data_IF_739829029946
#
_entry.id   IF_739829029946
#
_cell.length_a   1.000
_cell.length_b   1.000
_cell.length_c   1.000
_cell.angle_alpha   90.00
_cell.angle_beta   90.00
_cell.angle_gamma   90.00
#
_symmetry.space_group_name_H-M   'P 1'
#
loop_
_entity.id
_entity.type
_entity.pdbx_description
1 polymer ?
#
# COMPACT_ATOMS: atom_id res chain seq x y z
N UNK A 1 15.44 -58.04 25.34
CA UNK A 1 15.35 -56.48 25.77
C UNK A 1 15.03 -55.67 24.94
N UNK A 2 13.40 -55.54 24.54
CA UNK A 2 13.33 -54.55 23.06
C UNK A 2 12.66 -53.34 23.62
N UNK A 3 13.19 -52.01 23.11
CA UNK A 3 12.95 -50.87 23.18
C UNK A 3 12.37 -50.81 21.85
N UNK A 4 11.19 -50.47 22.12
CA UNK A 4 10.16 -50.23 21.23
C UNK A 4 9.77 -48.94 21.32
N UNK A 5 10.51 -48.34 20.27
CA UNK A 5 9.92 -46.79 19.81
C UNK A 5 8.52 -46.20 20.08
N UNK A 6 8.49 -45.56 21.14
CA UNK A 6 6.83 -44.92 21.09
C UNK A 6 7.02 -43.62 20.00
N UNK A 7 6.62 -43.89 18.97
CA UNK A 7 7.06 -42.74 17.66
C UNK A 7 5.63 -42.37 18.54
N UNK A 8 5.45 -40.85 18.41
CA UNK A 8 3.99 -40.40 18.86
C UNK A 8 3.27 -40.35 17.91
N UNK A 9 2.02 -41.39 18.07
CA UNK A 9 1.06 -41.56 17.47
C UNK A 9 -0.01 -40.88 18.11
N UNK A 10 0.03 -39.39 18.39
CA UNK A 10 -1.31 -38.61 18.72
C UNK A 10 -2.65 -38.72 18.05
N UNK A 11 -3.19 -38.51 18.73
CA UNK A 11 -4.93 -38.80 17.87
C UNK A 11 -5.13 -38.10 16.53
N UNK A 12 -5.94 -38.17 15.72
CA UNK A 12 -6.32 -36.95 14.80
C UNK A 12 -6.71 -35.62 15.33
N UNK A 13 -7.53 -35.32 16.43
CA UNK A 13 -7.76 -34.61 17.68
C UNK A 13 -6.18 -33.85 17.93
N UNK A 14 -5.33 -34.80 18.51
CA UNK A 14 -4.15 -33.81 18.94
C UNK A 14 -3.40 -33.34 18.34
N UNK A 15 -3.41 -34.04 16.52
CA UNK A 15 -2.99 -33.17 15.07
C UNK A 15 -3.06 -32.13 15.04
N UNK A 16 -4.65 -32.02 15.17
CA UNK A 16 -5.37 -30.86 14.57
C UNK A 16 -5.20 -29.60 15.62
N UNK A 17 -5.26 -30.36 16.93
CA UNK A 17 -5.27 -28.99 17.53
C UNK A 17 -3.82 -28.50 18.09
N UNK A 18 -3.05 -29.33 18.05
CA UNK A 18 -1.18 -28.95 18.10
C UNK A 18 -1.31 -28.16 16.83
N UNK A 19 -1.56 -28.43 15.42
CA UNK A 19 -1.34 -27.45 14.67
C UNK A 19 -2.20 -26.10 14.35
N UNK A 20 -3.36 -26.03 14.97
CA UNK A 20 -4.26 -25.07 15.67
C UNK A 20 -3.35 -24.39 16.39
N UNK A 21 -2.90 -24.48 17.37
CA UNK A 21 -2.43 -23.40 18.73
C UNK A 21 -1.09 -23.63 18.56
N UNK A 22 0.38 -24.08 17.63
CA UNK A 22 1.05 -23.48 16.94
C UNK A 22 1.38 -22.69 16.63
N UNK A 23 -0.10 -22.08 15.67
CA UNK A 23 0.16 -20.39 15.25
C UNK A 23 -0.22 -19.47 16.16
N UNK A 24 -0.58 -19.85 17.33
CA UNK A 24 -1.28 -19.15 18.49
C UNK A 24 -0.43 -18.16 19.25
N UNK A 25 -0.56 -16.56 19.62
CA UNK A 25 -0.09 -16.49 20.96
C UNK A 25 0.49 -17.31 21.85
N UNK A 26 1.74 -17.19 22.27
CA UNK A 26 1.92 -18.73 23.46
C UNK A 26 1.12 -18.38 24.71
N UNK A 27 0.30 -17.13 25.29
CA UNK A 27 -0.14 -17.26 26.12
C UNK A 27 -1.43 -17.15 25.86
N UNK A 28 -1.78 -18.09 24.71
CA UNK A 28 -3.52 -18.65 24.53
C UNK A 28 -3.05 -19.71 24.24
N UNK A 29 -2.52 -20.73 23.74
CA UNK A 29 -2.48 -21.71 23.63
C UNK A 29 -2.47 -22.72 24.10
N UNK A 30 -2.67 -22.90 25.24
CA UNK A 30 -2.71 -24.16 26.60
C UNK A 30 -4.47 -23.81 26.43
N UNK A 31 -4.97 -22.59 27.00
CA UNK A 31 -6.13 -22.46 27.06
C UNK A 31 -7.47 -22.41 25.91
N UNK A 32 -6.94 -22.57 24.31
CA UNK A 32 -7.74 -23.06 23.20
C UNK A 32 -7.18 -24.14 22.50
N UNK A 33 -6.26 -24.79 22.84
CA UNK A 33 -5.95 -26.58 23.08
C UNK A 33 -7.19 -26.90 23.97
N UNK A 34 -7.29 -26.80 25.24
CA UNK A 34 -8.16 -27.27 25.81
C UNK A 34 -9.17 -27.57 25.90
N UNK A 35 -10.13 -25.85 25.04
CA UNK A 35 -11.23 -25.79 24.60
C UNK A 35 -11.51 -26.51 23.27
N UNK A 36 -10.64 -26.52 22.30
CA UNK A 36 -10.81 -27.34 21.19
C UNK A 36 -10.79 -28.14 21.36
N UNK A 37 -10.12 -29.34 22.45
CA UNK A 37 -10.27 -30.47 23.00
C UNK A 37 -11.43 -31.45 23.11
N UNK A 38 -12.20 -30.35 24.49
CA UNK A 38 -13.44 -30.36 25.18
C UNK A 38 -14.46 -30.42 24.05
N UNK A 39 -14.88 -29.33 22.81
CA UNK A 39 -15.42 -29.43 21.85
C UNK A 39 -15.64 -30.33 21.04
N UNK A 40 -14.42 -30.72 20.42
CA UNK A 40 -14.17 -31.87 19.26
C UNK A 40 -14.63 -33.14 20.10
N UNK A 41 -14.29 -33.39 22.14
CA UNK A 41 -15.12 -34.46 22.59
C UNK A 41 -16.21 -34.66 22.74
N UNK A 42 -16.82 -33.69 23.05
CA UNK A 42 -18.46 -33.27 23.18
C UNK A 42 -19.34 -33.71 21.97
N UNK A 43 -18.56 -32.87 21.03
CA UNK A 43 -19.20 -33.25 19.51
C UNK A 43 -18.94 -34.47 18.58
N UNK A 44 -17.95 -35.28 19.12
CA UNK A 44 -18.08 -36.97 18.65
C UNK A 44 -19.00 -37.60 19.92
N UNK A 45 -18.86 -37.47 20.94
CA UNK A 45 -20.00 -37.96 21.99
C UNK A 45 -21.31 -38.01 21.40
N UNK A 46 -21.65 -36.51 21.26
CA UNK A 46 -23.34 -36.26 20.97
C UNK A 46 -23.80 -36.90 19.83
N UNK A 47 -22.87 -37.53 18.77
CA UNK A 47 -23.40 -37.58 17.29
C UNK A 47 -23.59 -39.41 17.11
N UNK A 48 -22.27 -40.25 17.46
CA UNK A 48 -22.58 -41.33 17.50
C UNK A 48 -21.02 -42.48 18.46
N UNK A 49 -21.76 -43.00 19.80
CA UNK A 49 -20.84 -43.60 20.10
C UNK A 49 -20.23 -45.16 19.73
N UNK A 50 -20.89 -45.51 18.38
CA UNK A 50 -20.44 -46.60 18.14
C UNK A 50 -19.22 -47.08 16.71
N UNK A 51 -19.56 -45.36 16.43
CA UNK A 51 -17.92 -45.30 15.41
C UNK A 51 -17.24 -44.00 15.69
N UNK A 52 -16.38 -43.81 16.90
CA UNK A 52 -15.87 -42.97 17.38
C UNK A 52 -15.07 -42.46 16.11
N UNK A 53 -14.54 -43.12 15.64
CA UNK A 53 -13.18 -42.88 14.91
C UNK A 53 -13.43 -42.24 13.56
N UNK A 54 -14.62 -42.49 12.78
CA UNK A 54 -15.58 -41.73 11.43
C UNK A 54 -16.25 -40.55 11.83
N UNK A 55 -16.55 -40.77 13.31
CA UNK A 55 -17.09 -39.16 13.54
C UNK A 55 -16.19 -38.30 13.97
N UNK A 56 -14.54 -38.41 14.78
CA UNK A 56 -13.94 -38.40 14.83
C UNK A 56 -13.51 -37.06 13.79
N UNK A 57 -13.27 -37.91 12.27
CA UNK A 57 -13.28 -37.31 11.24
C UNK A 57 -14.01 -36.47 10.52
N UNK A 58 -15.16 -37.16 10.71
CA UNK A 58 -16.39 -35.74 10.34
C UNK A 58 -16.35 -34.90 10.94
N UNK A 59 -16.30 -34.62 12.47
CA UNK A 59 -16.14 -33.81 12.86
C UNK A 59 -15.04 -32.27 12.45
N UNK A 60 -13.69 -32.88 12.81
CA UNK A 60 -12.79 -32.67 12.39
C UNK A 60 -12.75 -31.80 10.86
N UNK A 61 -13.42 -32.64 9.51
CA UNK A 61 -13.79 -32.24 7.91
C UNK A 61 -14.50 -31.07 8.61
N UNK A 62 -15.91 -30.92 9.42
CA UNK A 62 -16.51 -29.78 9.59
C UNK A 62 -15.75 -28.86 10.20
N UNK A 63 -14.90 -28.60 11.31
CA UNK A 63 -14.19 -27.83 11.47
C UNK A 63 -13.41 -26.71 10.48
N UNK A 64 -13.03 -27.69 9.04
CA UNK A 64 -12.39 -27.03 8.30
C UNK A 64 -10.71 -26.88 8.62
N UNK A 65 -9.92 -26.46 7.63
CA UNK A 65 -8.71 -26.41 7.55
C UNK A 65 -8.37 -25.33 8.82
N UNK A 66 -7.04 -26.31 9.65
CA UNK A 66 -6.82 -26.06 11.05
C UNK A 66 -5.93 -24.33 10.90
N UNK A 67 -5.65 -23.59 9.72
CA UNK A 67 -4.87 -22.48 9.56
C UNK A 67 -5.74 -21.45 9.21
N UNK A 68 -7.21 -21.65 8.74
CA UNK A 68 -7.95 -20.55 8.67
C UNK A 68 -8.73 -20.66 10.45
N UNK A 69 -8.89 -21.90 11.07
CA UNK A 69 -9.28 -21.98 12.21
C UNK A 69 -8.13 -20.79 13.25
N UNK A 70 -7.08 -21.43 13.44
CA UNK A 70 -6.41 -20.55 14.22
C UNK A 70 -6.23 -18.86 13.73
N UNK A 71 -6.52 -19.07 12.80
CA UNK A 71 -6.31 -17.37 12.34
C UNK A 71 -7.68 -16.67 12.69
N UNK A 72 -8.91 -17.15 12.90
CA UNK A 72 -10.23 -16.52 13.46
C UNK A 72 -9.41 -16.87 15.38
N UNK A 73 -9.13 -17.48 15.87
CA UNK A 73 -8.61 -17.18 17.24
C UNK A 73 -7.71 -16.52 17.63
N UNK A 74 -6.70 -16.11 16.76
CA UNK A 74 -5.70 -15.38 16.63
C UNK A 74 -5.66 -14.02 16.38
N UNK A 75 -7.81 -13.60 15.74
CA UNK A 75 -8.20 -12.12 15.66
C UNK A 75 -7.20 -11.70 14.31
N UNK A 76 -6.08 -12.62 13.46
CA UNK A 76 -5.50 -12.61 12.56
C UNK A 76 -5.80 -12.63 11.37
N UNK A 77 -6.37 -11.55 10.31
CA UNK A 77 -6.80 -11.87 8.59
C UNK A 77 -5.61 -12.69 8.26
N UNK A 78 -6.00 -13.70 7.89
CA UNK A 78 -5.15 -14.21 6.52
C UNK A 78 -5.01 -13.11 4.96
N UNK A 79 -5.91 -12.29 5.23
CA UNK A 79 -5.63 -11.12 4.04
C UNK A 79 -4.57 -10.44 4.10
N UNK A 80 -3.71 -10.35 2.60
CA UNK A 80 -3.03 -8.93 2.91
C UNK A 80 -3.48 -7.91 3.21
N UNK A 81 -4.82 -7.32 2.68
CA UNK A 81 -5.33 -6.27 2.75
C UNK A 81 -7.06 -7.12 3.20
N UNK A 82 -7.66 -6.23 4.42
CA UNK A 82 -8.63 -7.16 5.06
C UNK A 82 -9.68 -6.60 4.65
N UNK A 83 -11.17 -7.28 4.68
CA UNK A 83 -12.42 -7.15 3.61
C UNK A 83 -12.69 -5.45 4.09
N UNK A 84 -12.00 -4.73 5.31
CA UNK A 84 -12.81 -3.00 5.84
C UNK A 84 -12.02 -2.35 4.36
N UNK A 85 -10.61 -2.54 4.31
CA UNK A 85 -10.00 -2.05 3.17
C UNK A 85 -10.33 -2.18 1.89
N UNK A 86 -10.70 -3.97 1.58
CA UNK A 86 -10.38 -3.99 0.51
C UNK A 86 -11.53 -3.14 -0.64
N UNK A 87 -12.90 -3.35 -0.15
CA UNK A 87 -13.40 -2.19 -1.32
C UNK A 87 -12.91 -0.48 -1.29
N UNK A 88 -12.20 0.02 -0.74
CA UNK A 88 -11.43 0.72 -0.76
C UNK A 88 -9.74 0.93 -1.85
N UNK A 89 -9.38 -0.41 -1.72
CA UNK A 89 -8.34 -0.54 -2.12
C UNK A 89 -8.60 -0.71 -3.55
N UNK A 90 -10.10 -1.46 -3.94
CA UNK A 90 -10.42 -1.48 -5.40
C UNK A 90 -10.88 -0.44 -6.29
N UNK A 91 -11.22 0.93 -5.39
CA UNK A 91 -11.57 2.06 -6.02
C UNK A 91 -10.25 2.43 -6.16
N UNK A 92 -9.50 2.70 -5.18
CA UNK A 92 -8.05 3.24 -5.41
C UNK A 92 -7.60 2.76 -6.92
N UNK A 93 -7.24 1.64 -6.43
CA UNK A 93 -6.60 0.94 -7.79
C UNK A 93 -7.40 1.25 -9.10
N UNK A 94 -8.35 0.79 -9.73
CA UNK A 94 -9.20 1.75 -10.38
C UNK A 94 -9.30 3.21 -10.59
N UNK A 95 -8.96 4.40 -10.32
CA UNK A 95 -8.78 5.39 -10.09
C UNK A 95 -7.53 5.46 -11.08
N UNK A 96 -6.44 4.76 -10.28
CA UNK A 96 -5.70 5.01 -10.81
C UNK A 96 -4.47 4.24 -12.17
N UNK A 97 -5.27 3.02 -11.93
CA UNK A 97 -5.40 1.94 -13.68
C UNK A 97 -6.01 3.03 -14.67
N UNK A 98 -7.36 3.60 -14.46
CA UNK A 98 -7.92 4.75 -15.69
C UNK A 98 -7.46 5.93 -15.58
N UNK A 99 -6.98 6.54 -14.74
CA UNK A 99 -6.47 7.42 -15.45
C UNK A 99 -5.28 8.16 -14.89
N UNK A 100 -4.38 7.49 -14.34
CA UNK A 100 -2.92 8.06 -13.88
C UNK A 100 -2.34 7.46 -15.19
N UNK A 101 -2.65 5.93 -15.32
CA UNK A 101 -1.65 4.85 -16.29
C UNK A 101 -1.66 4.90 -17.74
N UNK A 102 -3.33 5.71 -17.90
CA UNK A 102 -2.63 6.15 -19.32
C UNK A 102 -2.32 7.76 -19.93
N UNK A 103 -2.51 8.39 -18.74
CA UNK A 103 -1.99 10.06 -18.66
C UNK A 103 -0.40 9.61 -18.81
N UNK A 104 0.34 8.69 -18.19
CA UNK A 104 2.03 8.44 -18.30
C UNK A 104 1.92 7.49 -19.51
N UNK A 105 1.18 6.63 -20.31
CA UNK A 105 1.32 6.00 -21.29
C UNK A 105 1.26 6.83 -22.52
N UNK A 106 -0.04 7.84 -22.74
CA UNK A 106 0.10 9.16 -23.79
C UNK A 106 1.21 9.86 -23.66
N UNK A 107 1.85 10.39 -22.32
CA UNK A 107 2.85 11.15 -22.31
C UNK A 107 4.51 10.41 -22.73
N UNK A 108 4.31 9.48 -22.76
CA UNK A 108 5.16 8.45 -22.86
C UNK A 108 5.40 8.17 -24.78
N UNK A 109 3.94 7.85 -25.09
CA UNK A 109 3.97 8.23 -26.52
C UNK A 109 4.19 9.47 -27.31
N UNK A 110 3.89 10.73 -26.69
CA UNK A 110 4.17 11.92 -27.33
C UNK A 110 5.71 11.95 -27.40
N UNK A 111 6.28 11.55 -26.38
CA UNK A 111 7.70 12.10 -26.30
C UNK A 111 8.42 11.11 -26.92
N UNK A 112 8.50 9.91 -27.44
CA UNK A 112 8.56 8.94 -28.74
C UNK A 112 8.26 9.45 -30.37
N UNK A 113 7.08 9.87 -29.80
CA UNK A 113 6.99 10.58 -31.26
C UNK A 113 7.89 12.16 -32.07
N UNK A 114 7.80 12.52 -30.84
CA UNK A 114 8.91 13.87 -30.48
C UNK A 114 10.36 13.93 -30.74
N UNK A 115 10.45 12.70 -30.52
CA UNK A 115 12.14 12.00 -30.59
C UNK A 115 11.79 11.37 -32.04
N UNK A 116 11.17 11.16 -32.95
CA UNK A 116 11.07 10.70 -34.57
C UNK A 116 11.31 9.20 -34.22
N UNK A 117 10.68 8.58 -33.39
CA UNK A 117 10.48 7.09 -33.32
C UNK A 117 9.98 6.48 -34.39
N UNK A 118 10.12 5.54 -34.56
CA UNK A 118 9.47 4.70 -35.71
C UNK A 118 7.59 4.18 -34.68
N UNK A 119 6.44 4.20 -35.62
CA UNK A 119 5.59 3.69 -35.18
C UNK A 119 5.47 2.25 -34.30
N UNK A 120 6.18 1.55 -34.49
CA UNK A 120 6.55 0.26 -34.06
C UNK A 120 7.33 0.08 -32.60
N UNK A 121 8.02 1.35 -32.47
CA UNK A 121 9.02 1.61 -31.51
C UNK A 121 7.92 2.35 -30.32
N UNK A 122 7.13 3.48 -30.97
CA UNK A 122 6.24 3.92 -30.32
C UNK A 122 4.91 2.87 -29.40
N UNK A 123 4.43 2.28 -30.08
CA UNK A 123 3.53 1.22 -29.78
C UNK A 123 4.27 0.30 -28.72
N UNK A 124 5.65 -0.38 -28.99
CA UNK A 124 5.75 -0.95 -28.40
C UNK A 124 6.40 -0.45 -27.30
N UNK A 125 6.62 0.83 -27.29
CA UNK A 125 7.24 1.80 -26.04
C UNK A 125 5.64 2.13 -24.82
N UNK A 126 4.75 2.01 -25.22
CA UNK A 126 3.47 2.24 -25.12
C UNK A 126 3.00 0.93 -24.28
N UNK A 127 3.50 -0.23 -24.56
CA UNK A 127 3.24 -1.38 -24.01
C UNK A 127 4.19 -1.59 -22.67
N UNK A 128 5.37 -1.16 -23.07
CA UNK A 128 6.52 -1.39 -22.10
C UNK A 128 5.98 -0.05 -20.69
N UNK A 129 5.70 0.62 -21.14
CA UNK A 129 5.14 1.56 -20.48
C UNK A 129 3.65 0.74 -19.44
N UNK A 130 2.94 0.85 -20.01
CA UNK A 130 1.42 0.12 -19.41
C UNK A 130 2.29 -1.22 -18.21
N UNK A 131 3.10 -2.21 -18.62
CA UNK A 131 3.61 -3.15 -17.90
C UNK A 131 4.34 -2.41 -16.96
N UNK A 132 4.97 -1.76 -17.07
CA UNK A 132 5.80 -1.23 -16.29
C UNK A 132 5.48 -0.37 -14.73
N UNK A 133 4.97 0.66 -15.53
CA UNK A 133 3.88 1.21 -14.65
C UNK A 133 2.79 0.99 -13.91
N UNK A 134 2.33 0.15 -14.74
CA UNK A 134 0.97 -0.46 -14.20
C UNK A 134 1.27 -1.69 -12.93
N UNK A 135 2.31 -2.54 -13.02
CA UNK A 135 2.83 -3.57 -12.32
C UNK A 135 3.42 -2.78 -10.94
N UNK A 136 3.76 -1.21 -11.40
CA UNK A 136 4.85 -0.37 -10.05
C UNK A 136 3.44 -0.15 -9.05
N UNK A 137 1.95 0.28 -9.96
CA UNK A 137 0.99 1.01 -9.51
C UNK A 137 0.47 0.23 -8.55
N UNK A 138 0.39 -1.05 -9.01
CA UNK A 138 -0.42 -2.62 -8.44
C UNK A 138 0.58 -2.72 -7.11
N UNK A 139 1.95 -2.53 -6.87
CA UNK A 139 2.69 -3.19 -6.07
C UNK A 139 2.40 -1.70 -5.16
N UNK A 140 2.96 -0.73 -5.43
CA UNK A 140 3.25 0.41 -4.12
C UNK A 140 1.80 0.14 -3.93
N UNK A 141 0.71 0.63 -4.56
CA UNK A 141 -0.73 0.63 -3.64
C UNK A 141 -0.84 -0.74 -2.90
N UNK A 142 -0.60 -1.75 -3.03
CA UNK A 142 -0.61 -2.96 -2.67
C UNK A 142 -0.10 -3.02 -1.13
N UNK A 143 1.40 -2.28 -1.51
CA UNK A 143 2.28 -2.10 -0.07
C UNK A 143 1.51 -1.40 0.53
N UNK A 144 1.47 0.23 0.37
CA UNK A 144 0.63 0.89 1.42
C UNK A 144 -0.09 0.62 2.28
N UNK A 145 -1.41 -0.37 1.15
CA UNK A 145 -2.94 -0.75 2.06
C UNK A 145 -2.14 -1.91 2.76
N UNK A 146 -1.43 -2.53 2.54
CA UNK A 146 -0.99 -3.79 3.66
C UNK A 146 -0.18 -3.41 4.77
N UNK A 147 0.68 -2.07 4.63
CA UNK A 147 1.69 -1.63 5.62
C UNK A 147 0.30 -0.76 6.80
N UNK A 148 -0.66 0.18 5.89
CA UNK A 148 -1.93 0.20 6.75
C UNK A 148 -2.63 -0.72 7.33
N UNK A 149 -2.74 -1.55 7.11
CA UNK A 149 -3.44 -2.85 7.54
C UNK A 149 -2.74 -3.66 8.72
N UNK A 150 -1.53 -3.35 8.53
CA UNK A 150 -0.40 -4.63 9.44
C UNK A 150 -0.24 -2.78 10.25
N UNK A 151 -0.15 -1.93 10.65
CA UNK A 151 -0.36 -1.09 11.54
C UNK A 151 -1.48 -1.12 12.89
N UNK A 152 -2.08 -1.69 12.79
CA UNK A 152 -2.94 -1.84 13.92
C UNK A 152 -4.03 -1.25 14.43
N UNK A 153 -3.46 0.09 14.25
CA UNK A 153 -4.16 1.56 14.15
C UNK A 153 -5.53 1.43 13.83
N UNK A 154 -5.84 0.53 12.95
CA UNK A 154 -7.28 0.54 11.64
C UNK A 154 -8.17 -0.60 12.70
N UNK A 155 -7.84 -1.80 13.18
CA UNK A 155 -8.82 -2.48 14.01
C UNK A 155 -9.03 -1.49 15.02
N UNK A 156 -8.53 -1.15 15.58
CA UNK A 156 -8.72 -0.78 16.89
C UNK A 156 -9.67 1.18 17.03
N UNK A 157 -9.85 1.52 15.67
CA UNK A 157 -10.25 2.72 15.69
C UNK A 157 -11.15 2.65 14.45
N UNK A 158 -11.17 1.65 13.35
CA UNK A 158 -12.65 1.05 12.65
C UNK A 158 -13.76 0.15 13.75
N UNK A 159 -12.87 0.53 14.68
CA UNK A 159 -13.72 -0.09 15.85
C UNK A 159 -14.80 0.10 16.74
N UNK A 160 -15.16 1.52 16.35
CA UNK A 160 -16.65 1.81 16.49
C UNK A 160 -17.51 0.85 16.21
N UNK A 161 -17.93 0.37 17.20
CA UNK A 161 -18.69 -0.43 17.63
C UNK A 161 -19.90 -0.68 17.02
N UNK A 162 -20.47 -1.03 15.67
CA UNK A 162 -21.73 -0.86 14.59
C UNK A 162 -22.47 -0.28 15.91
N UNK A 163 -23.49 0.29 15.41
CA UNK A 163 -24.66 0.54 16.40
C UNK A 163 -25.91 0.96 15.29
N UNK A 164 -27.17 0.39 15.36
CA UNK A 164 -28.47 0.91 14.23
C UNK A 164 -27.83 2.60 13.80
N UNK A 165 -27.81 2.88 14.77
CA UNK A 165 -27.94 4.63 14.33
C UNK A 165 -26.49 5.23 13.29
N UNK A 166 -25.84 4.32 12.96
CA UNK A 166 -24.83 4.30 11.89
C UNK A 166 -25.35 3.97 11.08
N UNK A 167 -26.46 3.77 10.57
CA UNK A 167 -27.45 3.12 9.66
C UNK A 167 -27.54 4.60 8.97
N UNK A 168 -26.88 4.89 7.29
CA UNK A 168 -27.07 5.94 6.67
C UNK A 168 -28.83 6.41 6.26
N UNK A 169 -28.73 7.22 6.85
CA UNK A 169 -30.36 7.79 5.97
C UNK A 169 -30.27 8.04 5.06
N UNK A 170 -31.69 6.72 4.25
CA UNK A 170 -31.88 7.06 2.92
C UNK A 170 -31.99 8.62 2.62
N UNK A 171 -32.11 9.93 3.01
CA UNK A 171 -32.00 11.22 2.73
C UNK A 171 -30.68 11.73 2.27
N UNK A 172 -29.11 11.44 2.85
CA UNK A 172 -28.27 12.16 2.42
C UNK A 172 -27.37 10.94 1.91
N UNK A 173 -27.04 11.23 0.43
CA UNK A 173 -25.80 10.63 0.55
C UNK A 173 -24.21 11.09 0.59
N UNK A 174 -23.75 10.10 1.58
CA UNK A 174 -22.54 10.60 1.97
C UNK A 174 -21.67 11.27 0.86
N UNK A 175 -21.92 12.73 1.01
CA UNK A 175 -20.97 13.04 -0.27
C UNK A 175 -19.71 13.01 -0.06
N UNK A 176 -19.15 11.83 -0.80
CA UNK A 176 -18.02 11.18 -1.09
C UNK A 176 -17.06 12.55 -2.02
N UNK A 177 -16.64 12.85 -1.11
CA UNK A 177 -15.15 14.20 -0.86
C UNK A 177 -14.13 13.55 -2.76
N UNK A 178 -14.32 14.35 -3.35
CA UNK A 178 -13.62 13.95 -4.93
C UNK A 178 -12.21 13.73 -4.74
N UNK A 179 -11.84 15.38 -3.87
CA UNK A 179 -10.68 15.84 -3.64
C UNK A 179 -9.65 14.77 -2.89
N UNK A 180 -9.87 13.91 -1.94
CA UNK A 180 -9.72 12.92 -1.20
C UNK A 180 -8.54 12.07 -2.40
N UNK A 181 -9.84 11.10 -3.36
CA UNK A 181 -9.46 10.70 -4.76
C UNK A 181 -8.08 11.34 -5.17
N UNK A 182 -8.54 12.70 -5.84
CA UNK A 182 -7.63 13.13 -6.71
C UNK A 182 -5.92 13.32 -6.01
N UNK A 183 -6.37 13.75 -4.43
CA UNK A 183 -5.16 13.80 -4.45
C UNK A 183 -3.97 12.34 -3.89
N UNK A 184 -4.98 11.74 -3.47
CA UNK A 184 -4.33 10.04 -3.83
C UNK A 184 -3.45 10.19 -5.36
N UNK A 185 -4.50 9.92 -6.30
CA UNK A 185 -3.98 9.99 -7.46
C UNK A 185 -2.87 10.92 -7.81
N UNK A 186 -2.86 12.01 -7.64
CA UNK A 186 -1.51 13.09 -7.47
C UNK A 186 -0.02 12.50 -7.15
N UNK A 187 -0.40 12.28 -6.08
CA UNK A 187 0.84 11.51 -4.54
C UNK A 187 1.04 10.25 -5.66
N UNK A 188 0.42 9.71 -6.13
CA UNK A 188 0.53 7.99 -6.54
C UNK A 188 1.36 8.29 -8.34
N UNK A 189 1.07 9.56 -8.82
CA UNK A 189 1.39 9.69 -10.33
C UNK A 189 2.39 10.54 -9.95
N UNK A 190 2.73 11.33 -8.61
CA UNK A 190 4.62 11.29 -8.21
C UNK A 190 5.64 10.58 -8.40
N UNK A 191 4.89 9.76 -7.59
CA UNK A 191 5.88 8.40 -7.39
C UNK A 191 5.98 7.27 -8.33
N UNK A 192 5.01 7.13 -9.25
CA UNK A 192 5.18 6.62 -10.35
C UNK A 192 6.10 7.31 -11.46
N UNK A 193 5.91 8.88 -12.07
CA UNK A 193 6.71 9.70 -12.47
C UNK A 193 8.27 9.28 -12.44
N UNK A 194 8.80 9.33 -10.83
CA UNK A 194 10.07 8.92 -10.56
C UNK A 194 10.76 7.64 -10.37
N UNK A 195 9.84 7.09 -10.38
CA UNK A 195 10.35 5.46 -10.46
C UNK A 195 10.48 5.19 -11.69
N UNK A 196 9.42 5.37 -12.27
CA UNK A 196 9.29 5.43 -14.10
C UNK A 196 10.43 5.55 -15.13
N UNK A 197 10.48 6.69 -14.69
CA UNK A 197 11.88 7.81 -15.13
C UNK A 197 12.98 7.26 -14.82
N UNK A 198 13.66 6.43 -13.64
CA UNK A 198 14.76 5.82 -13.58
C UNK A 198 14.75 4.45 -14.22
N UNK A 199 13.59 3.87 -14.65
CA UNK A 199 13.60 1.94 -14.29
C UNK A 199 13.13 1.93 -16.08
N UNK A 200 12.92 3.12 -16.65
CA UNK A 200 12.39 2.96 -18.21
C UNK A 200 13.25 3.78 -18.98
N UNK A 201 13.96 5.01 -18.49
CA UNK A 201 14.86 5.86 -19.05
C UNK A 201 14.63 6.81 -20.23
N UNK A 202 13.66 7.12 -20.13
CA UNK A 202 12.30 7.55 -21.23
C UNK A 202 13.33 8.40 -22.26
N UNK A 203 13.89 9.15 -21.68
CA UNK A 203 14.73 10.21 -22.94
C UNK A 203 15.86 10.07 -23.04
N UNK A 204 17.05 10.01 -24.54
CA UNK A 204 17.66 9.45 -25.06
C UNK A 204 18.36 10.68 -25.84
N UNK A 205 19.32 10.88 -25.36
CA UNK A 205 20.59 12.32 -26.19
C UNK A 205 20.31 11.84 -27.64
N UNK A 206 21.04 12.58 -28.61
CA UNK A 206 20.81 12.86 -29.97
C UNK A 206 22.19 11.68 -30.38
N UNK A 207 23.03 11.03 -29.52
CA UNK A 207 23.55 9.64 -29.54
C UNK A 207 22.69 8.22 -29.67
N UNK A 208 21.89 8.74 -29.11
CA UNK A 208 20.44 7.24 -28.79
C UNK A 208 20.49 7.08 -27.55
N UNK A 209 21.89 7.00 -26.60
CA UNK A 209 22.13 6.63 -24.95
C UNK A 209 20.94 7.30 -24.39
N UNK A 210 20.15 6.17 -24.27
CA UNK A 210 19.59 6.34 -22.56
C UNK A 210 20.08 7.05 -21.52
N UNK A 211 18.85 7.95 -21.05
CA UNK A 211 19.30 8.60 -19.70
C UNK A 211 18.31 8.84 -18.49
N UNK A 212 19.10 9.46 -17.57
CA UNK A 212 17.68 9.60 -16.22
C UNK A 212 17.84 11.15 -16.62
N UNK A 213 16.77 11.16 -16.00
CA UNK A 213 16.27 12.56 -15.96
C UNK A 213 16.46 13.77 -14.69
N UNK A 214 15.98 12.67 -13.27
CA UNK A 214 16.38 13.21 -12.61
C UNK A 214 17.93 12.40 -12.03
N UNK A 215 19.09 13.63 -10.82
CA UNK A 215 20.31 13.71 -10.99
C UNK A 215 20.22 11.61 -10.56
N UNK A 216 21.28 10.91 -10.82
CA UNK A 216 21.67 9.38 -10.64
C UNK A 216 21.75 9.37 -9.47
N UNK A 217 22.53 10.65 -8.80
CA UNK A 217 23.06 10.48 -7.27
C UNK A 217 22.03 10.33 -6.64
N UNK A 218 20.47 10.94 -6.82
CA UNK A 218 19.35 11.12 -5.54
C UNK A 218 19.11 9.75 -5.38
N UNK A 219 19.39 8.66 -6.14
CA UNK A 219 19.38 7.22 -5.81
C UNK A 219 20.06 6.85 -4.67
N UNK A 220 21.45 7.19 -4.22
CA UNK A 220 21.95 6.91 -3.35
C UNK A 220 21.69 7.42 -1.75
N UNK A 221 20.62 8.14 -1.67
CA UNK A 221 20.10 8.67 -0.65
C UNK A 221 18.64 9.44 -0.50
N UNK A 222 18.70 10.57 -1.54
CA UNK A 222 17.42 11.54 -1.36
C UNK A 222 16.53 11.50 -1.79
N UNK A 223 15.96 10.33 -3.00
CA UNK A 223 14.69 10.37 -3.30
C UNK A 223 14.22 9.35 -2.28
N UNK A 224 14.85 8.46 -1.42
CA UNK A 224 13.76 7.79 -0.44
C UNK A 224 12.77 8.40 0.76
N UNK A 225 13.74 9.50 1.14
CA UNK A 225 12.99 10.15 2.00
C UNK A 225 11.55 10.93 1.82
N UNK A 226 11.46 11.27 0.10
CA UNK A 226 10.97 11.54 -0.80
C UNK A 226 9.82 10.57 -1.22
N UNK A 227 10.06 9.60 -1.58
CA UNK A 227 9.21 8.38 -1.75
C UNK A 227 8.51 8.20 -0.67
N UNK A 228 9.16 8.11 0.67
CA UNK A 228 8.87 7.96 1.85
C UNK A 228 7.51 8.64 2.44
N UNK A 229 7.79 10.23 2.02
CA UNK A 229 6.74 11.13 2.56
C UNK A 229 5.91 10.76 1.10
N UNK A 230 5.86 10.87 0.52
CA UNK A 230 4.49 10.85 -0.54
C UNK A 230 3.95 9.65 -0.04
N UNK A 231 4.76 8.03 -0.41
CA UNK A 231 3.58 7.25 0.28
C UNK A 231 3.20 7.26 1.52
N UNK A 232 3.69 7.93 2.55
CA UNK A 232 2.87 8.77 3.92
C UNK A 232 1.91 9.46 3.30
N UNK A 233 1.85 10.37 2.91
CA UNK A 233 0.70 11.02 2.13
C UNK A 233 -0.06 10.11 1.95
N UNK A 234 0.13 9.53 1.11
CA UNK A 234 -0.97 8.34 0.15
C UNK A 234 -1.55 7.50 1.63
N UNK A 235 -0.73 7.14 2.37
CA UNK A 235 -1.98 6.27 4.00
C UNK A 235 -2.55 7.38 4.28
N UNK A 236 -2.13 8.40 4.53
CA UNK A 236 -3.06 9.27 5.39
C UNK A 236 -4.31 9.54 4.37
N UNK A 237 -4.33 9.36 3.48
CA UNK A 237 -5.02 10.33 2.47
C UNK A 237 -6.14 8.87 2.05
N UNK A 238 -5.67 7.60 2.52
CA UNK A 238 -6.50 6.55 2.73
C UNK A 238 -7.29 6.43 3.68
N UNK A 239 -6.62 6.45 4.56
CA UNK A 239 -6.90 6.55 6.57
C UNK A 239 -8.53 7.76 6.39
N UNK A 240 -8.03 9.11 5.88
CA UNK A 240 -9.12 9.98 5.48
C UNK A 240 -10.20 9.51 4.91
N UNK A 241 -10.03 8.68 4.09
CA UNK A 241 -11.14 8.05 3.15
C UNK A 241 -12.53 7.15 3.53
N UNK A 242 -11.88 6.33 4.82
CA UNK A 242 -12.13 5.64 5.38
C UNK A 242 -12.75 5.81 6.82
N UNK A 243 -12.20 7.49 7.59
CA UNK A 243 -12.07 7.69 9.37
C UNK A 243 -11.97 9.22 9.19
N UNK A 244 -13.10 9.50 10.50
CA UNK A 244 -12.76 11.27 10.88
C UNK A 244 -11.10 11.41 10.83
N UNK A 245 -11.71 12.74 10.43
CA UNK A 245 -10.00 13.39 10.76
C UNK A 245 -9.62 13.67 12.36
N UNK A 246 -8.49 13.37 12.90
CA UNK A 246 -8.01 13.42 13.96
C UNK A 246 -6.83 14.18 14.00
N UNK A 247 -6.92 15.17 15.20
CA UNK A 247 -5.50 15.79 15.75
C UNK A 247 -4.02 14.59 16.22
N UNK A 248 -4.11 13.72 15.65
CA UNK A 248 -2.89 12.65 15.59
C UNK A 248 -2.54 12.15 14.61
N UNK A 249 -3.55 12.53 13.26
CA UNK A 249 -3.49 12.36 12.53
C UNK A 249 -3.01 13.49 11.37
N UNK A 250 -3.23 14.66 11.43
CA UNK A 250 -2.59 15.75 11.22
C UNK A 250 -1.20 15.72 11.85
N UNK A 251 -0.66 15.53 12.82
CA UNK A 251 0.38 15.42 13.43
C UNK A 251 1.16 14.60 12.45
N UNK A 252 0.96 13.08 12.34
CA UNK A 252 1.40 12.29 11.70
C UNK A 252 1.81 13.19 9.98
N UNK A 253 0.54 13.71 9.54
CA UNK A 253 0.78 14.43 8.42
C UNK A 253 1.89 15.57 8.15
N UNK A 254 2.52 15.90 9.56
CA UNK A 254 3.28 16.91 9.46
C UNK A 254 4.73 16.19 9.23
N UNK A 255 4.65 14.89 9.61
CA UNK A 255 5.90 14.74 9.23
C UNK A 255 6.17 13.76 8.31
N UNK A 256 4.18 12.98 7.45
CA UNK A 256 4.60 12.64 6.05
C UNK A 256 5.01 13.96 4.72
N UNK A 257 4.68 15.37 5.41
CA UNK A 257 4.81 16.39 4.41
C UNK A 257 6.38 16.85 4.46
N UNK A 258 6.98 16.72 6.00
CA UNK A 258 8.29 17.13 6.06
C UNK A 258 9.79 16.29 5.57
N UNK A 259 8.69 14.71 5.41
CA UNK A 259 9.61 14.17 4.82
C UNK A 259 10.15 14.10 3.51
N UNK A 260 9.22 14.36 2.30
CA UNK A 260 8.62 14.59 1.04
C UNK A 260 8.87 16.15 0.69
N UNK A 261 9.09 17.18 1.53
CA UNK A 261 8.98 18.88 1.25
C UNK A 261 10.92 19.07 1.51
N UNK A 262 10.99 18.72 2.71
CA UNK A 262 12.23 19.44 2.78
C UNK A 262 13.86 18.64 2.81
N UNK A 263 13.63 17.06 1.73
CA UNK A 263 14.34 16.74 1.03
C UNK A 263 14.68 17.46 -0.26
N UNK A 264 13.39 17.49 -0.92
CA UNK A 264 13.11 18.20 -1.98
C UNK A 264 13.63 19.51 -1.86
N UNK A 265 13.25 20.62 -1.23
CA UNK A 265 13.49 21.56 -1.07
C UNK A 265 15.07 21.80 -1.42
N UNK A 266 15.88 20.86 0.19
CA UNK A 266 17.35 20.89 -0.14
C UNK A 266 17.31 20.30 -1.22
N UNK A 267 17.78 19.07 -2.23
CA UNK A 267 17.90 19.31 -3.34
C UNK A 267 17.83 19.97 -4.46
N UNK A 268 16.68 20.89 -4.53
CA UNK A 268 16.42 22.05 -5.36
C UNK A 268 17.60 23.01 -5.44
N UNK A 269 17.46 23.63 -3.87
CA UNK A 269 18.56 24.53 -3.28
C UNK A 269 19.95 24.42 -3.76
N UNK A 270 20.16 23.22 -4.13
CA UNK A 270 21.81 22.48 -4.33
C UNK A 270 21.52 22.46 -6.10
N UNK A 271 20.58 22.61 -6.76
CA UNK A 271 20.26 22.84 -8.07
C UNK A 271 20.66 21.95 -8.37
N UNK A 272 19.88 20.34 -7.59
CA UNK A 272 20.77 18.40 -8.33
C UNK A 272 19.38 17.89 -8.31
N UNK A 273 18.38 18.39 -8.82
CA UNK A 273 17.52 17.69 -9.17
C UNK A 273 17.39 17.06 -10.28
N UNK A 274 17.53 17.74 -11.33
CA UNK A 274 18.05 17.39 -13.05
C UNK A 274 19.56 16.78 -12.75
N UNK A 275 19.72 15.49 -13.75
CA UNK A 275 20.67 15.17 -14.22
C UNK A 275 21.37 16.33 -15.17
N UNK A 276 22.81 16.48 -14.78
CA UNK A 276 23.45 17.78 -15.95
C UNK A 276 23.51 17.66 -16.96
N UNK A 277 23.65 15.99 -17.53
CA UNK A 277 24.04 15.95 -18.59
C UNK A 277 22.88 16.05 -19.77
N UNK A 278 21.42 15.55 -18.53
CA UNK A 278 20.02 15.73 -19.89
C UNK A 278 19.83 17.36 -19.63
N UNK A 279 20.00 18.17 -18.89
CA UNK A 279 20.14 19.55 -18.74
C UNK A 279 20.74 20.23 -20.08
N UNK A 280 22.16 20.19 -20.18
CA UNK A 280 22.90 20.19 -21.38
C UNK A 280 22.67 19.66 -22.61
N UNK A 281 21.75 18.49 -22.50
CA UNK A 281 21.13 18.18 -23.93
C UNK A 281 20.11 18.90 -24.02
N UNK A 282 19.17 19.02 -23.53
CA UNK A 282 17.56 19.50 -23.71
C UNK A 282 18.14 21.69 -23.76
N UNK A 283 18.83 21.97 -22.89
CA UNK A 283 19.11 23.51 -22.84
C UNK A 283 19.93 23.96 -24.14
N UNK A 284 20.91 23.14 -24.56
CA UNK A 284 22.44 23.54 -25.16
C UNK A 284 22.83 24.12 -24.80
N UNK A 285 23.36 25.46 -25.14
CA UNK A 285 23.86 26.67 -24.40
C UNK A 285 23.30 27.44 -23.04
N UNK A 286 22.30 27.15 -22.96
CA UNK A 286 21.42 27.98 -22.33
C UNK A 286 21.27 26.95 -20.62
N UNK A 287 21.78 28.09 -19.65
CA UNK A 287 21.64 27.15 -18.35
C UNK A 287 19.98 27.70 -17.51
N UNK A 288 19.59 26.38 -17.41
CA UNK A 288 18.41 26.64 -16.06
C UNK A 288 19.06 27.52 -14.84
N UNK A 289 17.98 29.11 -15.33
CA UNK A 289 17.93 29.62 -14.33
C UNK A 289 17.88 29.20 -12.63
N UNK A 290 18.78 30.37 -11.65
CA UNK A 290 18.85 29.45 -10.26
C UNK A 290 16.85 30.02 -9.60
N UNK A 291 16.58 31.05 -10.22
CA UNK A 291 15.55 31.67 -9.94
C UNK A 291 14.57 30.15 -10.18
N UNK A 292 14.52 29.50 -11.33
CA UNK A 292 13.36 28.53 -10.95
C UNK A 292 13.49 27.93 -10.08
N UNK A 293 14.79 26.85 -9.67
CA UNK A 293 14.92 26.33 -8.20
C UNK A 293 14.32 26.75 -7.04
N UNK A 294 14.72 27.97 -6.94
CA UNK A 294 14.37 28.90 -5.80
C UNK A 294 12.87 29.16 -5.39
N UNK A 295 12.24 29.51 -7.49
CA UNK A 295 10.81 29.41 -7.20
C UNK A 295 9.74 28.20 -7.02
N UNK A 296 10.69 27.35 -7.25
CA UNK A 296 10.10 26.10 -7.32
C UNK A 296 9.97 25.61 -5.82
N UNK A 297 11.45 25.64 -4.71
CA UNK A 297 11.53 25.66 -3.57
C UNK A 297 10.15 25.97 -2.88
N UNK A 298 10.58 27.39 -3.27
CA UNK A 298 9.53 28.09 -2.21
C UNK A 298 7.96 27.83 -2.83
N UNK A 299 7.30 27.42 -3.82
CA UNK A 299 6.12 26.98 -4.25
C UNK A 299 5.61 25.68 -3.17
N UNK A 300 6.94 24.61 -3.42
CA UNK A 300 6.91 23.85 -2.78
C UNK A 300 6.61 23.70 -0.80
N UNK A 301 7.16 24.31 -0.28
CA UNK A 301 7.52 25.03 0.59
C UNK A 301 5.66 25.63 0.99
N UNK A 302 5.35 26.24 0.30
CA UNK A 302 4.16 27.34 0.83
C UNK A 302 2.94 26.49 0.28
N UNK A 303 2.82 25.13 -0.47
CA UNK A 303 1.49 24.41 -1.06
C UNK A 303 2.03 22.84 0.31
N UNK A 304 3.20 22.86 0.43
CA UNK A 304 3.11 22.06 1.74
C UNK A 304 2.68 22.80 3.45
N UNK A 305 3.21 24.00 3.67
CA UNK A 305 2.32 24.70 4.89
C UNK A 305 1.00 24.65 4.48
N UNK A 306 0.42 25.45 3.38
CA UNK A 306 -0.86 25.53 2.96
C UNK A 306 -2.01 23.91 3.55
N UNK A 307 -1.49 22.97 3.00
CA UNK A 307 -1.77 21.95 3.44
C UNK A 307 -1.75 21.10 4.55
N UNK A 308 -0.75 21.45 5.42
CA UNK A 308 -0.57 20.75 7.30
C UNK A 308 -2.21 22.28 8.04
N UNK A 309 -1.83 23.30 7.26
CA UNK A 309 -2.82 24.26 8.09
C UNK A 309 -3.89 23.58 7.97
N UNK A 310 -4.63 23.06 6.56
CA UNK A 310 -5.64 22.70 6.44
C UNK A 310 -5.98 21.56 6.82
N UNK A 311 -4.88 20.94 6.91
CA UNK A 311 -5.27 19.53 8.08
C UNK A 311 -5.12 19.74 9.46
N UNK A 312 -5.02 20.90 9.65
CA UNK A 312 -5.12 20.70 11.14
C UNK A 312 -6.51 21.94 11.18
N UNK A 313 -7.07 22.58 10.77
CA UNK A 313 -8.16 23.19 10.58
C UNK A 313 -9.44 22.01 10.80
N UNK A 314 -9.51 21.26 9.86
CA UNK A 314 -10.06 20.03 9.77
C UNK A 314 -10.34 19.32 10.82
N UNK A 315 -8.80 18.87 11.26
CA UNK A 315 -9.00 18.14 12.61
C UNK A 315 -9.76 18.67 13.57
N UNK A 316 -9.91 20.17 14.14
CA UNK A 316 -10.35 20.79 14.96
C UNK A 316 -11.91 20.95 14.83
N UNK A 317 -12.41 21.13 13.52
CA UNK A 317 -13.67 21.18 13.17
C UNK A 317 -14.88 20.24 13.54
#
# INVERSE_FOLDING_TARGET
MSKSQVAGTGTLTDRYVGEVVRRLPADQRTDVADELRATIADTVEARDPAAPEAVEREVLTGMGDPIRLAARYADRPLALIGPDLYPTYTRFLTVLLSTVLPAVTVLSAVLDVLDGRGIGEVIGGAVGTVLVVGAQMLAWLTVVFALVERSGKLPGALGRTWTPDDLPDRAAPKKRDPAVHARVAWHALLIALIVWQHTAMPYRTDGGTPLDVLDPDLWSGWIWPILAGLAGLVALDVIRSVRPWTLSLAYWSVGAEAAFALPLVWVLHQQKLFNPVFLADLNGAWQTPQSFYTVTAVVVLAVSAGDVVKRFREARA
#
